data_IF_590996696644
#
_entry.id   IF_590996696644
#
_cell.length_a   1.000
_cell.length_b   1.000
_cell.length_c   1.000
_cell.angle_alpha   90.00
_cell.angle_beta   90.00
_cell.angle_gamma   90.00
#
_symmetry.space_group_name_H-M   'P 1'
#
loop_
_entity.id
_entity.type
_entity.pdbx_description
1 polymer ?
#
# COMPACT_ATOMS: atom_id res chain seq x y z
N UNK A 1 -6.99 10.87 -7.91
CA UNK A 1 -7.15 10.65 -6.46
C UNK A 1 -7.38 11.89 -5.55
N UNK A 2 -8.46 11.98 -4.24
CA UNK A 2 -7.51 13.36 -3.28
C UNK A 2 -6.52 12.68 -2.65
N UNK A 3 -6.18 11.27 -2.48
CA UNK A 3 -5.10 11.10 -1.59
C UNK A 3 -4.59 9.43 -1.77
N UNK A 4 -3.19 9.39 -2.38
CA UNK A 4 -2.61 8.01 -2.64
C UNK A 4 -2.91 7.43 -1.50
N UNK A 5 -3.62 6.03 -2.06
CA UNK A 5 -3.73 4.77 -0.84
C UNK A 5 -2.78 3.97 -0.98
N UNK A 6 -2.24 3.80 -0.39
CA UNK A 6 -0.51 2.37 -0.51
C UNK A 6 -1.69 1.32 0.28
N UNK A 7 -1.52 -0.08 -0.69
CA UNK A 7 -2.58 -0.96 -0.18
C UNK A 7 -1.66 -2.29 0.31
N UNK A 8 -1.73 -2.76 1.70
CA UNK A 8 -0.68 -3.32 2.63
C UNK A 8 -1.35 -4.81 2.82
N UNK A 9 -0.68 -5.86 2.49
CA UNK A 9 -1.26 -7.01 3.40
C UNK A 9 -0.03 -7.71 3.58
N UNK A 10 -0.52 -8.74 5.19
CA UNK A 10 0.29 -9.57 6.31
C UNK A 10 -0.13 -10.79 5.27
N UNK A 11 -0.57 -11.55 4.58
CA UNK A 11 -0.87 -12.65 4.05
C UNK A 11 -0.09 -12.96 2.61
N UNK A 12 1.09 -13.80 2.95
CA UNK A 12 1.51 -13.57 1.51
C UNK A 12 1.03 -14.57 0.22
N UNK A 13 -0.08 -15.02 0.95
CA UNK A 13 -1.02 -15.48 -0.07
C UNK A 13 -1.89 -14.86 -1.26
N UNK A 14 -2.78 -14.18 -0.26
CA UNK A 14 -3.00 -13.14 -0.49
C UNK A 14 -2.27 -12.12 -1.84
N UNK A 15 -1.10 -11.42 -1.32
CA UNK A 15 -0.25 -11.09 -2.44
C UNK A 15 0.43 -11.23 -3.52
N UNK A 16 0.79 -12.98 -3.67
CA UNK A 16 0.94 -13.55 -4.64
C UNK A 16 -0.07 -13.56 -5.82
N UNK A 17 -1.40 -13.86 -5.43
CA UNK A 17 -2.45 -13.65 -6.48
C UNK A 17 -3.23 -12.81 -6.88
N UNK A 18 -2.48 -11.20 -5.99
CA UNK A 18 -3.23 -9.77 -5.83
C UNK A 18 -2.34 -8.65 -6.26
N UNK A 19 -0.66 -9.26 -6.99
CA UNK A 19 0.16 -8.86 -6.56
C UNK A 19 -0.22 -7.29 -7.45
N UNK A 20 -1.00 -7.36 -8.41
CA UNK A 20 -0.87 -5.98 -9.16
C UNK A 20 -2.08 -5.19 -8.74
N UNK A 21 -2.62 -5.76 -7.27
CA UNK A 21 -3.55 -4.89 -7.09
C UNK A 21 -2.82 -4.29 -5.58
N UNK A 22 -2.13 -5.58 -5.36
CA UNK A 22 -1.35 -5.11 -3.32
C UNK A 22 0.20 -3.87 -3.75
N UNK A 23 0.33 -2.99 -3.23
CA UNK A 23 1.80 -2.21 -2.96
C UNK A 23 2.66 -3.40 -2.41
N UNK A 24 2.56 -3.78 -1.13
CA UNK A 24 3.15 -4.00 0.33
C UNK A 24 2.71 -5.60 0.58
N UNK A 25 3.71 -6.25 0.83
CA UNK A 25 3.70 -7.60 1.55
C UNK A 25 4.75 -7.54 2.88
N UNK A 26 3.85 -7.41 4.16
CA UNK A 26 4.54 -7.54 5.18
C UNK A 26 3.86 -8.42 5.86
N UNK A 27 4.91 -9.85 5.70
CA UNK A 27 4.67 -11.17 6.71
C UNK A 27 5.62 -11.12 7.54
N UNK A 28 5.54 -10.74 8.81
CA UNK A 28 6.26 -10.78 9.92
C UNK A 28 7.21 -12.37 10.11
N UNK A 29 6.19 -13.40 9.97
CA UNK A 29 7.00 -14.40 10.10
C UNK A 29 8.13 -14.46 8.95
N UNK A 30 8.35 -13.72 7.67
CA UNK A 30 9.12 -14.10 6.58
C UNK A 30 9.58 -13.11 6.53
N UNK A 31 9.31 -11.49 6.97
CA UNK A 31 9.97 -10.40 6.84
C UNK A 31 11.16 -9.66 8.01
N UNK A 32 11.19 -10.14 8.80
CA UNK A 32 11.76 -9.92 10.22
C UNK A 32 11.28 -9.61 11.02
N UNK A 33 11.81 -8.38 11.58
CA UNK A 33 10.88 -7.71 12.95
C UNK A 33 9.81 -6.78 12.40
N UNK A 34 9.18 -6.32 13.10
CA UNK A 34 8.07 -5.48 13.22
C UNK A 34 8.91 -3.57 12.53
N UNK A 35 10.32 -3.52 12.92
CA UNK A 35 11.11 -2.31 13.26
C UNK A 35 10.96 -2.16 11.66
N UNK A 36 12.15 -3.32 10.88
CA UNK A 36 12.44 -3.52 9.86
C UNK A 36 10.80 -3.03 8.83
N UNK A 37 9.91 -3.98 8.73
CA UNK A 37 8.51 -4.34 8.41
C UNK A 37 7.88 -2.21 8.06
N UNK A 38 8.48 -1.19 9.47
CA UNK A 38 7.85 0.01 9.51
C UNK A 38 8.68 0.66 8.65
N UNK A 39 10.00 0.73 8.61
CA UNK A 39 11.43 1.37 7.83
C UNK A 39 10.86 0.92 6.23
N UNK A 40 9.97 -0.56 5.99
CA UNK A 40 9.92 -0.39 4.66
C UNK A 40 8.79 0.12 4.12
N UNK A 41 7.45 0.23 5.08
CA UNK A 41 5.96 0.94 5.04
C UNK A 41 6.71 2.63 4.78
N UNK A 42 7.24 3.16 5.57
CA UNK A 42 7.75 4.21 5.73
C UNK A 42 8.44 4.37 4.43
N UNK A 43 9.23 4.35 4.38
CA UNK A 43 10.21 4.55 2.59
C UNK A 43 9.36 4.29 1.87
N UNK A 44 8.03 3.24 1.83
CA UNK A 44 7.18 3.49 0.37
C UNK A 44 6.25 4.91 0.34
N UNK A 45 5.73 4.94 1.97
CA UNK A 45 4.92 6.26 2.04
C UNK A 45 6.26 7.59 1.42
N UNK A 46 7.42 7.54 2.21
CA UNK A 46 7.99 8.69 1.22
C UNK A 46 8.04 8.89 -0.25
N UNK A 47 8.51 7.99 -1.14
CA UNK A 47 8.08 7.16 -2.20
C UNK A 47 7.08 7.78 -2.96
N UNK A 48 5.67 7.58 -2.35
CA UNK A 48 4.74 7.85 -2.67
C UNK A 48 4.10 9.41 -2.82
N UNK A 49 4.69 9.89 -1.19
CA UNK A 49 4.49 11.07 -1.14
C UNK A 49 5.21 12.01 -2.41
N UNK A 50 6.84 11.63 -2.48
CA UNK A 50 7.34 11.99 -3.58
C UNK A 50 6.83 12.00 -5.13
N UNK A 51 5.96 11.49 -5.34
CA UNK A 51 5.15 11.56 -6.40
C UNK A 51 5.73 10.06 -7.38
N UNK A 52 6.17 8.86 -6.39
CA UNK A 52 5.75 7.46 -7.06
C UNK A 52 4.03 7.48 -6.81
N UNK A 53 3.78 6.12 -7.92
CA UNK A 53 2.41 5.66 -7.99
C UNK A 53 1.73 4.57 -7.39
N UNK A 54 0.70 4.21 -6.66
CA UNK A 54 0.08 3.28 -6.02
C UNK A 54 -0.59 2.17 -7.12
N UNK A 55 -0.65 1.14 -6.44
CA UNK A 55 -1.83 0.15 -7.34
C UNK A 55 -2.81 0.21 -7.37
N UNK A 56 -3.53 1.43 -6.12
CA UNK A 56 -4.86 1.96 -6.44
C UNK A 56 -4.87 2.89 -7.37
N UNK A 57 -3.82 3.85 -7.80
CA UNK A 57 -3.67 5.21 -8.96
C UNK A 57 -3.62 3.93 -9.87
N UNK A 58 -3.08 3.44 -10.67
CA UNK A 58 -2.76 2.29 -11.69
C UNK A 58 -4.21 1.78 -11.51
N UNK A 59 -4.92 1.02 -11.41
CA UNK A 59 -5.97 0.65 -11.55
C UNK A 59 -7.09 1.55 -11.48
N UNK A 60 -7.15 2.73 -11.53
CA UNK A 60 -8.15 3.90 -10.87
C UNK A 60 -9.22 3.63 -10.27
N UNK A 61 -8.34 2.94 -9.12
CA UNK A 61 -9.72 2.84 -7.79
C UNK A 61 -9.73 3.95 -6.88
N UNK A 62 -9.48 5.63 -7.38
CA UNK A 62 -9.35 6.19 -6.76
C UNK A 62 -10.81 7.29 -6.53
N UNK A 63 -11.97 6.67 -6.91
CA UNK A 63 -13.28 7.23 -7.46
C UNK A 63 -14.32 6.63 -6.31
N UNK A 64 -14.42 5.67 -5.65
CA UNK A 64 -15.29 5.32 -4.46
C UNK A 64 -15.05 3.65 -4.27
N UNK A 65 -14.78 3.32 -2.76
CA UNK A 65 -14.79 2.14 -2.58
C UNK A 65 -15.61 2.02 -0.68
N UNK A 66 -16.56 3.05 -0.63
CA UNK A 66 -17.08 3.40 1.11
C UNK A 66 -16.45 4.07 1.43
N UNK A 67 -14.71 4.63 1.37
CA UNK A 67 -13.74 5.55 2.03
C UNK A 67 -14.38 6.67 2.26
N UNK A 68 -15.10 7.31 3.25
CA UNK A 68 -15.54 8.72 3.83
C UNK A 68 -13.61 9.26 3.84
N UNK A 69 -13.45 10.31 2.85
CA UNK A 69 -12.07 11.28 2.62
C UNK A 69 -12.73 12.72 3.14
N UNK A 70 -11.78 13.25 4.46
CA UNK A 70 -11.79 14.49 4.70
C UNK A 70 -11.00 15.40 4.90
N UNK A 71 -10.89 16.76 4.16
CA UNK A 71 -9.32 17.05 3.79
C UNK A 71 -10.09 17.66 1.90
N UNK A 72 -9.18 18.83 2.16
CA UNK A 72 -9.09 19.64 0.63
C UNK A 72 -9.21 19.16 -0.34
#
# INVERSE_FOLDING_TARGET
SFVPVIKVTGNLGMYEHMKDNIDVCVNLASSGTLDASGSLLFNRAVDVASGGTTSAELLHQSTYNGICVTGP
#
